data_IF_321877410256
#
_entry.id   IF_321877410256
#
_cell.length_a   1.000
_cell.length_b   1.000
_cell.length_c   1.000
_cell.angle_alpha   90.00
_cell.angle_beta   90.00
_cell.angle_gamma   90.00
#
_symmetry.space_group_name_H-M   'P 1'
#
loop_
_entity.id
_entity.type
_entity.pdbx_description
1 polymer ?
#
# COMPACT_ATOMS: atom_id res chain seq x y z
N UNK A 1 6.71 5.99 10.08
CA UNK A 1 8.05 4.91 10.50
C UNK A 1 7.04 3.33 10.36
N UNK A 2 7.57 2.53 9.98
CA UNK A 2 6.78 1.35 9.38
C UNK A 2 7.64 -0.18 9.69
N UNK A 3 7.24 -0.61 10.97
CA UNK A 3 8.33 -2.31 11.08
C UNK A 3 7.22 -3.07 10.65
N UNK A 4 7.88 -4.03 10.09
CA UNK A 4 6.96 -5.82 9.95
C UNK A 4 8.14 -6.94 10.43
N UNK A 5 7.31 -7.69 11.15
CA UNK A 5 8.48 -9.12 11.64
C UNK A 5 7.46 -10.17 10.63
N UNK A 6 8.48 -11.00 10.09
CA UNK A 6 7.86 -11.91 9.35
C UNK A 6 8.91 -13.51 9.70
N UNK A 7 9.11 -14.35 10.13
CA UNK A 7 9.22 -15.19 10.45
C UNK A 7 10.50 -15.33 11.09
N UNK A 8 10.10 -14.36 12.34
CA UNK A 8 11.11 -14.06 13.33
C UNK A 8 12.29 -12.85 12.97
N UNK A 9 12.08 -12.31 12.30
CA UNK A 9 13.30 -11.28 11.58
C UNK A 9 12.40 -10.21 11.47
N UNK A 10 12.60 -8.87 12.28
CA UNK A 10 12.17 -7.94 12.05
C UNK A 10 13.22 -6.31 10.91
N UNK A 11 12.04 -5.75 10.51
CA UNK A 11 12.75 -4.66 9.57
C UNK A 11 11.85 -3.72 9.59
N UNK A 12 12.47 -2.54 9.63
CA UNK A 12 11.61 -0.98 9.53
C UNK A 12 11.55 -0.72 7.92
N UNK A 13 10.79 0.04 7.66
CA UNK A 13 10.29 0.89 6.34
C UNK A 13 10.28 2.49 7.15
N UNK A 14 11.36 3.28 6.74
CA UNK A 14 11.44 4.67 7.39
C UNK A 14 10.50 5.46 6.49
N UNK A 15 10.48 5.22 5.73
CA UNK A 15 9.48 6.17 5.12
C UNK A 15 8.84 5.22 3.90
N UNK A 16 7.51 6.08 3.14
CA UNK A 16 6.95 5.82 2.15
C UNK A 16 8.17 6.64 0.54
N UNK A 17 7.73 5.31 -0.61
CA UNK A 17 8.65 5.75 -1.48
C UNK A 17 8.01 6.34 -2.45
N UNK A 18 8.03 7.27 -3.32
CA UNK A 18 7.59 7.77 -4.57
C UNK A 18 7.62 6.60 -5.12
N UNK A 19 8.40 5.59 -5.39
CA UNK A 19 8.13 4.23 -5.82
C UNK A 19 6.68 3.48 -5.90
N UNK A 20 6.16 3.34 -4.31
CA UNK A 20 5.00 3.14 -3.90
C UNK A 20 3.99 3.55 -4.03
N UNK A 21 3.92 4.48 -4.29
CA UNK A 21 3.17 5.35 -5.01
C UNK A 21 2.95 5.35 -6.59
N UNK A 22 4.12 5.50 -7.47
CA UNK A 22 4.09 5.13 -8.91
C UNK A 22 2.96 4.06 -8.98
N UNK A 23 3.52 3.16 -8.25
CA UNK A 23 2.73 1.71 -9.15
C UNK A 23 1.93 1.43 -8.03
N UNK A 24 1.12 2.02 -7.67
CA UNK A 24 0.02 2.27 -6.36
C UNK A 24 -1.48 1.75 -7.70
N UNK A 25 -1.42 2.24 -8.43
CA UNK A 25 -2.89 2.37 -9.32
C UNK A 25 -3.90 1.00 -9.33
N UNK A 26 -3.02 -0.19 -9.85
CA UNK A 26 -3.42 -1.46 -9.59
C UNK A 26 -3.58 -2.13 -8.29
N UNK A 27 -2.61 -2.39 -7.88
CA UNK A 27 -3.40 -2.70 -6.19
C UNK A 27 -4.40 -2.41 -5.73
N UNK A 28 -4.40 -1.10 -5.65
CA UNK A 28 -5.16 -0.46 -5.31
C UNK A 28 -6.52 -0.91 -5.37
N UNK A 29 -6.93 -0.76 -6.95
CA UNK A 29 -8.10 -1.58 -7.94
C UNK A 29 -8.41 -2.78 -7.31
N UNK A 30 -7.27 -3.78 -7.13
CA UNK A 30 -7.53 -5.23 -6.67
C UNK A 30 -7.83 -5.06 -5.19
N UNK A 31 -7.35 -4.75 -4.23
CA UNK A 31 -7.95 -4.24 -3.13
C UNK A 31 -9.22 -3.80 -2.88
N UNK A 32 -9.39 -2.58 -3.27
CA UNK A 32 -10.36 -2.17 -3.16
C UNK A 32 -12.01 -2.57 -3.53
N UNK A 33 -11.68 -3.58 -5.16
CA UNK A 33 -12.88 -4.29 -5.52
C UNK A 33 -13.00 -5.28 -4.30
N UNK A 34 -11.92 -6.26 -3.64
CA UNK A 34 -11.91 -7.29 -2.95
C UNK A 34 -12.34 -6.71 -1.76
N UNK A 35 -12.38 -5.24 -1.69
CA UNK A 35 -13.06 -5.12 0.11
C UNK A 35 -14.77 -5.02 -0.50
N UNK A 36 -14.62 -4.30 -1.84
CA UNK A 36 -16.12 -4.30 -2.45
C UNK A 36 -16.81 -5.52 -1.92
N UNK A 37 -16.40 -6.47 -2.55
CA UNK A 37 -16.92 -8.20 -3.41
C UNK A 37 -17.50 -8.28 -1.54
N UNK A 38 -16.23 -8.44 -0.55
CA UNK A 38 -16.20 -8.65 0.60
C UNK A 38 -17.40 -8.38 1.13
N UNK A 39 -18.03 -6.81 1.07
CA UNK A 39 -19.21 -6.64 1.65
C UNK A 39 -20.52 -6.26 1.28
N UNK A 40 -20.68 -7.22 -0.26
CA UNK A 40 -21.46 -7.89 -1.01
C UNK A 40 -22.69 -8.49 -0.37
N UNK A 41 -24.14 -8.69 -0.70
CA UNK A 41 -24.76 -9.37 0.01
C UNK A 41 -24.65 -10.72 -0.72
N UNK A 42 -24.35 -10.39 -1.89
CA UNK A 42 -24.55 -11.91 -2.92
C UNK A 42 -23.44 -12.47 -2.39
N UNK A 43 -23.82 -13.50 -2.12
CA UNK A 43 -22.72 -14.84 -1.56
C UNK A 43 -21.65 -15.16 -2.62
N UNK A 44 -21.96 -15.11 -4.11
CA UNK A 44 -21.14 -15.52 -5.13
C UNK A 44 -19.87 -14.48 -5.23
N UNK A 45 -20.80 -13.31 -4.97
CA UNK A 45 -19.49 -11.90 -5.09
C UNK A 45 -19.14 -11.91 -3.54
N UNK A 46 -19.51 -11.98 -2.76
CA UNK A 46 -18.83 -12.32 -1.29
C UNK A 46 -17.55 -13.34 -1.48
N UNK A 47 -17.83 -14.40 -1.90
CA UNK A 47 -16.95 -15.92 -1.76
C UNK A 47 -15.84 -16.02 -2.74
N UNK A 48 -15.90 -14.95 -4.01
CA UNK A 48 -15.07 -14.74 -4.90
C UNK A 48 -13.28 -14.78 -4.50
N UNK A 49 -12.61 -15.50 -4.79
CA UNK A 49 -11.42 -15.13 -4.20
C UNK A 49 -10.63 -14.58 -5.36
N UNK A 50 -9.34 -14.03 -4.91
CA UNK A 50 -8.62 -13.30 -5.71
C UNK A 50 -8.20 -14.09 -6.89
N UNK A 51 -7.64 -13.69 -8.04
CA UNK A 51 -6.91 -15.01 -9.26
C UNK A 51 -5.58 -14.88 -8.42
N UNK A 52 -4.64 -15.81 -8.61
CA UNK A 52 -3.31 -15.77 -9.09
C UNK A 52 -2.71 -14.66 -9.61
N UNK A 53 -2.82 -14.42 -10.26
CA UNK A 53 -2.31 -13.37 -11.10
C UNK A 53 -2.86 -11.89 -10.16
N UNK A 54 -4.02 -11.43 -9.94
CA UNK A 54 -4.08 -10.44 -8.85
C UNK A 54 -3.38 -10.60 -7.73
N UNK A 55 -3.05 -11.75 -6.97
CA UNK A 55 -2.37 -11.90 -5.60
C UNK A 55 -0.89 -11.28 -5.70
N UNK A 56 -0.41 -12.08 -7.17
CA UNK A 56 1.08 -11.52 -7.56
C UNK A 56 1.27 -10.08 -7.59
N UNK A 57 0.63 -9.32 -8.18
CA UNK A 57 0.51 -7.80 -8.27
C UNK A 57 0.41 -7.37 -6.62
N UNK A 58 -0.38 -7.58 -6.34
CA UNK A 58 -0.66 -6.85 -4.78
C UNK A 58 0.79 -7.45 -3.87
N UNK A 59 1.23 -8.61 -3.84
CA UNK A 59 2.46 -9.13 -3.09
C UNK A 59 3.75 -8.56 -3.54
N UNK A 60 4.08 -7.83 -4.79
CA UNK A 60 4.77 -7.68 -5.30
C UNK A 60 4.89 -6.29 -4.92
N UNK A 61 3.36 -5.86 -5.03
CA UNK A 61 3.25 -3.69 -4.60
C UNK A 61 3.85 -3.77 -3.26
N UNK A 62 3.17 -4.72 -2.58
CA UNK A 62 3.83 -4.59 -0.98
C UNK A 62 5.35 -4.86 -0.74
N UNK A 63 5.71 -5.73 -1.57
CA UNK A 63 7.41 -5.59 -1.29
C UNK A 63 8.25 -4.54 -1.93
N UNK A 64 7.39 -3.71 -2.77
CA UNK A 64 8.08 -2.11 -2.58
C UNK A 64 7.70 -1.49 -1.85
N UNK A 65 7.04 -1.30 -1.21
CA UNK A 65 6.57 -0.52 0.31
C UNK A 65 7.34 -0.71 0.49
N UNK A 66 7.84 -1.99 0.93
CA UNK A 66 8.57 -2.87 2.11
C UNK A 66 10.00 -2.22 1.61
N UNK A 67 9.72 -1.88 0.76
CA UNK A 67 11.72 -1.08 0.37
C UNK A 67 12.39 -2.28 0.13
N UNK A 68 11.34 -3.89 -0.43
CA UNK A 68 12.15 -5.23 -0.43
C UNK A 68 12.82 -5.30 0.30
N UNK A 69 13.00 -5.15 1.78
CA UNK A 69 12.76 -5.60 2.91
C UNK A 69 12.54 -7.61 2.62
N UNK A 70 11.52 -7.96 2.49
CA UNK A 70 11.67 -9.48 2.34
C UNK A 70 10.85 -9.47 0.70
N UNK A 71 11.41 -10.91 0.01
CA UNK A 71 10.98 -11.04 -0.99
C UNK A 71 9.65 -11.85 -0.98
N UNK A 72 9.32 -11.59 -2.48
CA UNK A 72 7.50 -12.23 -2.46
C UNK A 72 7.00 -13.66 -2.07
N UNK A 73 8.06 -14.35 -2.34
CA UNK A 73 8.15 -15.65 -2.38
C UNK A 73 8.40 -15.77 -0.15
N UNK A 74 8.82 -14.97 0.11
CA UNK A 74 9.31 -15.04 1.68
C UNK A 74 7.54 -14.50 2.46
N UNK A 75 7.10 -13.67 1.77
CA UNK A 75 5.47 -13.08 1.92
C UNK A 75 4.97 -14.14 1.97
N UNK A 76 4.73 -14.78 0.65
CA UNK A 76 3.54 -16.28 0.45
C UNK A 76 3.71 -17.27 1.64
N UNK A 77 5.51 -17.22 2.20
CA UNK A 77 5.82 -18.44 2.93
C UNK A 77 5.25 -18.24 4.26
N UNK A 78 5.79 -17.30 4.52
CA UNK A 78 5.78 -16.87 6.18
C UNK A 78 4.30 -15.83 6.77
N UNK A 79 4.11 -15.05 6.12
CA UNK A 79 2.86 -14.23 6.34
C UNK A 79 1.77 -14.81 6.43
N UNK A 80 0.85 -14.21 7.21
CA UNK A 80 -0.19 -14.80 7.99
C UNK A 80 -1.70 -14.73 6.57
N UNK A 81 -2.16 -15.36 6.24
CA UNK A 81 -2.96 -15.74 5.55
C UNK A 81 -4.39 -14.46 5.50
N UNK A 82 -4.55 -14.46 6.90
CA UNK A 82 -5.90 -13.48 7.26
C UNK A 82 -5.41 -12.36 7.31
N UNK A 83 -4.02 -12.14 7.58
CA UNK A 83 -3.10 -10.17 7.60
C UNK A 83 -3.28 -9.69 6.39
N UNK A 84 -2.50 -10.76 5.27
CA UNK A 84 -1.83 -9.98 4.34
C UNK A 84 -2.81 -9.06 3.36
N UNK A 85 -3.62 -9.59 3.27
CA UNK A 85 -4.88 -8.67 2.25
C UNK A 85 -5.42 -7.49 3.13
N UNK A 86 -5.42 -7.61 4.54
CA UNK A 86 -5.63 -6.54 5.42
C UNK A 86 -4.65 -5.21 5.31
N UNK A 87 -3.61 -5.67 5.85
CA UNK A 87 -1.91 -5.06 5.93
C UNK A 87 -1.81 -4.53 4.52
N UNK A 88 -2.43 -5.23 3.40
CA UNK A 88 -1.48 -4.59 1.96
C UNK A 88 -2.66 -3.06 1.80
N UNK A 89 -3.93 -3.82 2.02
CA UNK A 89 -4.54 -2.62 1.82
C UNK A 89 -4.30 -1.30 2.72
N UNK A 90 -4.06 -1.79 3.99
CA UNK A 90 -4.02 -0.38 5.03
C UNK A 90 -2.43 -0.10 4.68
N UNK A 91 -1.49 -0.77 3.89
CA UNK A 91 -0.47 0.32 3.51
C UNK A 91 -0.43 0.72 1.96
N UNK A 92 -1.77 0.51 0.97
CA UNK A 92 -2.07 1.61 0.24
C UNK A 92 -3.40 2.48 0.52
N UNK A 93 -3.24 2.55 1.70
CA UNK A 93 -4.78 4.02 2.14
C UNK A 93 -3.36 4.69 2.22
N UNK A 94 -2.48 4.26 3.52
CA UNK A 94 -1.61 4.98 3.98
C UNK A 94 -1.16 5.60 3.13
N UNK A 95 -0.52 5.12 1.54
CA UNK A 95 0.19 6.08 0.65
C UNK A 95 -0.54 6.95 0.03
N UNK A 96 -2.10 6.49 -0.25
CA UNK A 96 -3.16 7.86 -0.70
C UNK A 96 -3.29 8.75 0.34
N UNK A 97 -3.58 8.54 1.39
CA UNK A 97 -3.96 9.66 2.49
C UNK A 97 -2.35 10.27 2.38
N UNK A 98 -1.02 10.08 2.49
CA UNK A 98 0.00 11.10 2.38
C UNK A 98 -0.01 11.80 1.13
N UNK A 99 -0.35 11.20 0.14
CA UNK A 99 -0.66 11.84 -1.22
C UNK A 99 -1.75 13.09 -1.39
N UNK A 100 -2.85 12.69 -0.61
CA UNK A 100 -4.12 13.49 -0.21
C UNK A 100 -3.55 14.92 0.85
N UNK A 101 -2.84 14.10 1.63
CA UNK A 101 -2.85 15.58 2.61
C UNK A 101 -1.46 16.62 1.74
N UNK A 102 -0.52 15.97 1.61
CA UNK A 102 0.11 17.08 0.69
C UNK A 102 -0.34 18.05 -0.77
N UNK A 103 -1.20 17.03 -1.29
CA UNK A 103 -1.79 17.85 -2.17
C UNK A 103 -2.94 19.12 -1.35
N UNK A 104 -3.32 19.02 -0.18
CA UNK A 104 -4.27 19.96 0.36
C UNK A 104 -3.63 20.64 0.86
N UNK A 105 -2.22 20.59 0.83
CA UNK A 105 -1.45 21.99 1.46
C UNK A 105 -1.15 22.25 -0.21
N UNK A 106 -1.88 22.37 -0.78
CA UNK A 106 -1.10 23.31 -2.45
C UNK A 106 -2.35 24.09 -2.19
N UNK A 107 -3.18 24.64 -1.44
CA UNK A 107 -3.79 25.65 -1.57
C UNK A 107 -3.61 26.77 -1.61
N UNK A 108 -2.14 27.19 -0.83
CA UNK A 108 -1.45 28.28 -1.27
C UNK A 108 -0.87 28.35 -2.84
N UNK A 109 -0.46 29.76 -3.01
CA UNK A 109 -0.36 29.86 -4.22
C UNK A 109 1.43 29.45 -4.40
N UNK A 110 1.25 29.01 -5.44
CA UNK A 110 2.79 28.05 -5.85
C UNK A 110 3.89 29.31 -5.58
N UNK A 111 4.22 30.34 -5.77
CA UNK A 111 5.20 31.22 -5.20
C UNK A 111 5.55 31.19 -3.88
N UNK A 112 4.02 31.24 -3.25
CA UNK A 112 4.29 31.27 -1.68
C UNK A 112 4.80 29.58 -1.13
N UNK A 113 4.72 28.87 -1.88
CA UNK A 113 4.24 27.14 -1.40
C UNK A 113 6.09 27.03 -1.95
N UNK A 114 6.91 27.49 -2.95
CA UNK A 114 7.97 27.45 -3.46
C UNK A 114 9.21 28.41 -2.42
N UNK A 115 8.76 29.50 -2.06
CA UNK A 115 9.28 30.40 -1.14
C UNK A 115 9.36 29.15 0.45
N UNK A 116 8.45 28.91 0.74
CA UNK A 116 8.08 28.20 2.13
C UNK A 116 9.07 27.16 1.69
N UNK A 117 9.15 26.64 0.87
CA UNK A 117 9.98 25.01 0.33
C UNK A 117 11.75 25.61 0.57
N UNK A 118 11.60 26.46 0.11
CA UNK A 118 13.35 26.99 -0.11
C UNK A 118 13.54 27.84 1.36
N UNK A 119 12.74 28.24 1.81
CA UNK A 119 13.34 28.91 3.24
C UNK A 119 13.79 27.43 4.16
N UNK A 120 12.63 26.00 4.73
CA UNK A 120 12.55 24.94 5.09
C UNK A 120 13.78 24.07 4.47
N UNK A 121 14.36 24.21 2.77
CA UNK A 121 15.43 23.51 2.51
C UNK A 121 16.83 24.17 2.59
#
# INVERSE_FOLDING_TARGET
>A
MFKITLNGVTKEVPYVTALALRELKEPMEILTEAERRRMSEDENERDKPLTTEQMDKVVSWFCLFLQRAFTPEEIYRYYDCDQLLQDALLCAMTVQRRVTAALQGFHLPLAEKAQETASEA
#
